data_IF_022564667284
#
_entry.id   IF_022564667284
#
_cell.length_a   1.000
_cell.length_b   1.000
_cell.length_c   1.000
_cell.angle_alpha   90.00
_cell.angle_beta   90.00
_cell.angle_gamma   90.00
#
_symmetry.space_group_name_H-M   'P 1'
#
loop_
_entity.id
_entity.type
_entity.pdbx_description
1 polymer ?
#
# COMPACT_ATOMS: atom_id res chain seq x y z
N UNK A 1 15.15 10.05 -4.71
CA UNK A 1 13.24 10.25 -4.32
C UNK A 1 13.54 9.06 -3.52
N UNK A 2 12.15 10.24 -2.42
CA UNK A 2 11.80 9.48 -1.34
C UNK A 2 10.09 9.18 -1.49
N UNK A 3 9.64 7.78 -1.72
CA UNK A 3 8.00 7.94 -1.90
C UNK A 3 7.68 7.28 -1.06
N UNK A 4 6.38 7.82 -0.52
CA UNK A 4 5.65 7.14 0.73
C UNK A 4 4.13 6.37 -0.34
N UNK A 5 3.97 5.02 -0.16
CA UNK A 5 2.92 4.53 -0.73
C UNK A 5 1.86 3.55 0.52
N UNK A 6 0.97 4.60 0.27
CA UNK A 6 -0.29 4.50 1.26
C UNK A 6 -1.23 3.91 0.53
N UNK A 7 -2.83 3.17 1.46
CA UNK A 7 -3.63 2.69 0.69
C UNK A 7 -4.66 3.43 0.55
N UNK A 8 -4.93 4.31 1.51
CA UNK A 8 -6.30 5.16 1.38
C UNK A 8 -6.24 6.72 1.32
N UNK A 9 -6.49 7.46 0.77
CA UNK A 9 -6.18 8.83 1.37
C UNK A 9 -7.12 9.30 1.96
N UNK A 10 -6.10 9.92 3.42
CA UNK A 10 -5.65 10.33 4.62
C UNK A 10 -4.77 10.00 5.01
N UNK A 11 -4.26 8.75 4.59
CA UNK A 11 -3.39 7.74 5.12
C UNK A 11 -2.17 8.63 5.40
N UNK A 12 -1.98 8.92 4.29
CA UNK A 12 -0.65 9.83 4.29
C UNK A 12 -0.44 10.84 5.24
N UNK A 13 -1.32 11.25 6.21
CA UNK A 13 -1.37 12.48 7.06
C UNK A 13 -1.67 11.93 8.39
N UNK A 14 -2.22 10.67 8.46
CA UNK A 14 -2.92 10.44 10.06
C UNK A 14 -1.79 9.21 10.17
N UNK A 15 -1.13 8.28 9.29
CA UNK A 15 0.10 7.56 9.98
C UNK A 15 1.46 8.04 9.52
N UNK A 16 1.60 8.84 8.46
CA UNK A 16 2.83 9.67 7.96
C UNK A 16 2.64 11.39 7.89
N UNK A 17 4.06 11.76 7.44
CA UNK A 17 4.25 12.84 7.52
C UNK A 17 4.64 13.48 5.98
N UNK A 18 3.55 13.42 5.09
CA UNK A 18 3.63 13.42 3.87
C UNK A 18 4.80 14.72 3.28
N UNK A 19 4.55 15.46 4.05
CA UNK A 19 6.14 16.56 3.72
C UNK A 19 7.43 15.93 3.27
N UNK A 20 7.76 15.08 4.10
CA UNK A 20 8.97 13.93 3.88
C UNK A 20 9.42 13.63 2.96
N UNK A 21 8.26 13.52 1.70
CA UNK A 21 8.36 12.43 0.78
C UNK A 21 8.45 13.70 -0.73
N UNK A 22 9.01 13.12 -1.32
CA UNK A 22 9.12 13.97 -2.92
C UNK A 22 8.41 13.36 -3.83
N UNK A 23 7.40 12.20 -3.47
CA UNK A 23 5.92 11.17 -4.31
C UNK A 23 5.29 10.95 -3.07
N UNK A 24 4.15 10.80 -3.68
CA UNK A 24 3.13 10.38 -2.25
C UNK A 24 2.29 9.36 -3.71
N UNK A 25 2.38 8.22 -3.28
CA UNK A 25 1.22 7.14 -3.62
C UNK A 25 -0.08 6.86 -3.24
N UNK A 26 -1.44 6.94 -3.85
CA UNK A 26 -2.38 6.67 -2.93
C UNK A 26 -2.94 5.39 -3.59
N UNK A 27 -3.08 4.04 -3.13
CA UNK A 27 -3.31 2.88 -4.11
C UNK A 27 -5.10 2.97 -4.45
N UNK A 28 -6.03 3.12 -3.05
CA UNK A 28 -7.49 2.85 -3.76
C UNK A 28 -8.07 4.21 -3.77
N UNK A 29 -8.89 4.02 -4.20
CA UNK A 29 -9.69 5.26 -4.36
C UNK A 29 -11.10 4.90 -3.95
N UNK A 30 -12.00 3.96 -5.24
CA UNK A 30 -13.25 3.74 -5.18
C UNK A 30 -13.84 2.72 -4.29
N UNK A 31 -14.84 2.51 -3.61
CA UNK A 31 -15.44 2.02 -2.44
C UNK A 31 -16.69 1.40 -3.40
N UNK A 32 -17.27 0.59 -3.70
CA UNK A 32 -18.40 -0.69 -4.04
C UNK A 32 -19.80 -0.56 -2.87
N UNK A 33 -19.27 -0.22 -1.71
CA UNK A 33 -20.35 0.07 -0.87
C UNK A 33 -20.99 1.49 -0.47
N UNK A 34 -20.28 2.13 -1.12
CA UNK A 34 -20.15 3.75 -0.76
C UNK A 34 -19.77 4.20 -2.36
N UNK A 35 -20.32 4.41 -3.14
CA UNK A 35 -19.76 4.83 -4.85
C UNK A 35 -19.64 6.33 -4.37
N UNK A 36 -20.32 7.01 -4.06
CA UNK A 36 -20.04 8.25 -3.37
C UNK A 36 -18.94 8.63 -3.22
N UNK A 37 -18.18 7.79 -2.10
CA UNK A 37 -16.88 8.24 -1.76
C UNK A 37 -15.72 8.60 -2.35
N UNK A 38 -15.86 7.74 -4.21
CA UNK A 38 -14.63 8.14 -4.60
C UNK A 38 -14.51 9.60 -5.86
N UNK A 39 -16.12 10.10 -6.15
CA UNK A 39 -15.77 11.15 -6.49
C UNK A 39 -15.35 12.23 -5.20
N UNK A 40 -15.67 12.29 -3.99
CA UNK A 40 -15.65 13.04 -3.05
C UNK A 40 -14.28 12.89 -2.70
N UNK A 41 -13.08 11.78 -2.65
CA UNK A 41 -11.80 11.43 -2.42
C UNK A 41 -11.20 11.96 -3.62
N UNK A 42 -11.51 11.55 -4.50
CA UNK A 42 -10.66 12.57 -6.15
C UNK A 42 -10.88 14.08 -5.79
N UNK A 43 -11.44 14.63 -5.52
CA UNK A 43 -11.50 15.75 -5.45
C UNK A 43 -11.02 16.46 -4.26
N UNK A 44 -10.99 15.85 -2.84
CA UNK A 44 -10.16 15.68 -2.07
C UNK A 44 -8.65 15.79 -2.04
N UNK A 45 -8.08 14.86 -3.24
CA UNK A 45 -6.67 15.11 -3.78
C UNK A 45 -6.50 16.31 -4.40
N UNK A 46 -7.19 16.64 -5.45
CA UNK A 46 -7.29 17.91 -5.77
C UNK A 46 -7.02 19.17 -4.80
N UNK A 47 -7.89 19.11 -4.14
CA UNK A 47 -7.47 20.15 -3.17
C UNK A 47 -6.73 20.30 -2.04
N UNK A 48 -5.84 19.01 -1.98
CA UNK A 48 -4.92 18.64 -1.47
C UNK A 48 -3.68 19.42 -1.29
N UNK A 49 -2.44 19.87 0.21
CA UNK A 49 -1.78 20.89 -0.15
C UNK A 49 -0.24 20.45 -0.91
N UNK A 50 -1.04 19.13 -1.01
CA UNK A 50 0.61 18.58 -1.66
C UNK A 50 0.17 17.87 -3.07
N UNK A 51 -1.07 18.05 -3.35
CA UNK A 51 -1.74 17.95 -4.38
C UNK A 51 -0.86 17.48 -5.91
N UNK A 52 0.22 18.29 -6.10
CA UNK A 52 1.22 18.36 -6.96
C UNK A 52 2.04 17.13 -6.42
N UNK A 53 2.64 16.45 -5.20
CA UNK A 53 3.46 15.55 -5.41
C UNK A 53 2.57 14.42 -5.16
N UNK A 54 1.31 14.11 -5.47
CA UNK A 54 0.24 12.98 -5.04
C UNK A 54 0.17 12.16 -6.45
N UNK A 55 0.08 10.76 -6.63
CA UNK A 55 -0.23 10.07 -7.71
C UNK A 55 -1.39 9.46 -6.82
N UNK A 56 -2.19 9.08 -7.31
CA UNK A 56 -3.17 8.07 -6.72
C UNK A 56 -3.65 7.10 -8.23
N UNK A 57 -3.59 5.65 -7.70
CA UNK A 57 -3.70 4.70 -9.03
C UNK A 57 -4.94 4.14 -9.42
N UNK A 58 -5.86 4.72 -8.47
CA UNK A 58 -7.26 4.64 -8.29
C UNK A 58 -8.04 3.32 -8.87
N UNK A 59 -7.47 2.24 -7.72
CA UNK A 59 -8.06 1.01 -7.21
C UNK A 59 -9.04 1.24 -6.67
N UNK A 60 -10.03 0.03 -7.02
CA UNK A 60 -11.23 -0.23 -6.22
C UNK A 60 -10.95 -1.00 -4.83
N UNK A 61 -11.17 -0.23 -3.35
CA UNK A 61 -11.19 -1.53 -2.43
C UNK A 61 -11.81 -2.45 -2.91
N UNK A 62 -11.41 -4.15 -2.29
CA UNK A 62 -11.76 -5.46 -1.93
C UNK A 62 -13.08 -5.10 -1.04
N UNK A 63 -13.05 -4.48 -0.09
CA UNK A 63 -13.74 -4.37 1.39
C UNK A 63 -13.63 -5.70 1.92
N UNK A 64 -12.54 -6.37 1.35
CA UNK A 64 -12.03 -7.38 2.11
C UNK A 64 -12.22 -7.60 3.92
N UNK A 65 -11.96 -6.41 4.20
CA UNK A 65 -11.67 -6.43 5.64
C UNK A 65 -12.50 -6.33 6.36
N UNK A 66 -13.49 -5.94 5.73
CA UNK A 66 -14.89 -6.21 6.34
C UNK A 66 -16.39 -7.38 5.53
N UNK A 67 -15.73 -8.24 4.74
CA UNK A 67 -16.34 -9.46 4.11
C UNK A 67 -15.58 -9.95 3.94
N UNK A 68 -15.08 -11.37 4.10
CA UNK A 68 -14.09 -12.42 4.01
C UNK A 68 -14.66 -12.72 2.18
N UNK A 69 -15.92 -12.95 1.90
CA UNK A 69 -15.59 -13.56 0.56
C UNK A 69 -15.13 -12.72 -0.68
N UNK A 70 -14.38 -11.58 -0.54
CA UNK A 70 -13.94 -10.83 -1.35
C UNK A 70 -12.90 -10.82 -1.12
N UNK A 71 -12.37 -12.06 -1.16
CA UNK A 71 -10.53 -12.95 -1.33
C UNK A 71 -10.32 -12.46 -2.32
N UNK A 72 -10.84 -12.85 -3.97
CA UNK A 72 -10.55 -12.74 -5.11
C UNK A 72 -10.23 -11.66 -5.40
N UNK A 73 -10.81 -10.57 -4.98
CA UNK A 73 -10.86 -9.44 -5.48
C UNK A 73 -9.31 -8.89 -4.79
N UNK A 74 -9.30 -9.12 -3.18
CA UNK A 74 -8.00 -8.67 -2.70
C UNK A 74 -7.04 -9.16 -3.71
N UNK A 75 -6.75 -10.24 -3.88
CA UNK A 75 -5.87 -10.93 -4.37
C UNK A 75 -5.91 -10.50 -5.62
N UNK A 76 -6.32 -10.37 -6.83
CA UNK A 76 -6.20 -9.06 -7.59
C UNK A 76 -6.07 -7.69 -7.37
N UNK A 77 -6.20 -6.83 -6.36
CA UNK A 77 -5.96 -5.81 -6.13
C UNK A 77 -4.33 -5.99 -5.79
N UNK A 78 -3.69 -7.21 -4.58
CA UNK A 78 -2.39 -7.23 -4.46
C UNK A 78 -1.51 -7.53 -5.93
N UNK A 79 -1.97 -8.23 -7.13
CA UNK A 79 -1.44 -8.52 -8.12
C UNK A 79 -0.77 -7.48 -8.85
N UNK A 80 -2.40 -6.68 -9.26
CA UNK A 80 -2.39 -5.29 -9.96
C UNK A 80 -0.79 -4.38 -9.45
N UNK A 81 -1.24 -4.41 -7.74
CA UNK A 81 -0.58 -3.39 -7.22
C UNK A 81 1.27 -3.42 -7.53
N UNK A 82 1.23 -5.26 -7.51
CA UNK A 82 2.82 -5.67 -7.59
C UNK A 82 3.11 -5.44 -9.18
N UNK A 83 2.22 -5.95 -10.30
CA UNK A 83 2.14 -5.36 -11.44
C UNK A 83 2.83 -3.32 -11.40
N UNK A 84 2.37 -2.90 -10.96
CA UNK A 84 2.56 -1.61 -10.93
C UNK A 84 3.86 -1.24 -10.31
N UNK A 85 4.00 -1.70 -9.24
CA UNK A 85 5.29 -1.51 -8.19
C UNK A 85 6.59 -1.70 -9.04
N UNK A 86 6.60 -2.42 -10.03
CA UNK A 86 7.46 -3.24 -10.49
C UNK A 86 8.47 -2.33 -11.80
N UNK A 87 7.78 -0.90 -11.87
CA UNK A 87 8.04 0.24 -12.52
C UNK A 87 8.10 1.37 -11.91
N UNK A 88 8.10 1.44 -10.19
CA UNK A 88 8.66 2.25 -9.46
C UNK A 88 10.18 2.23 -8.74
N UNK A 89 10.61 3.34 -9.51
CA UNK A 89 12.15 4.22 -9.48
C UNK A 89 12.29 4.90 -8.35
N UNK A 90 12.74 4.87 -7.20
CA UNK A 90 12.79 5.15 -5.82
C UNK A 90 14.10 4.89 -4.71
N UNK A 91 14.73 5.99 -4.44
CA UNK A 91 15.83 5.49 -3.45
C UNK A 91 15.27 5.11 -2.44
N UNK A 92 13.89 5.41 -1.79
CA UNK A 92 13.72 4.55 -1.04
C UNK A 92 12.38 4.32 -0.64
N UNK A 93 11.27 3.35 -0.10
CA UNK A 93 9.77 4.08 -0.11
C UNK A 93 9.27 3.68 1.18
N UNK A 94 8.70 4.20 1.93
CA UNK A 94 7.91 4.30 3.16
C UNK A 94 6.19 3.71 2.97
N UNK A 95 5.66 3.10 4.06
CA UNK A 95 4.61 2.59 3.85
C UNK A 95 3.83 2.08 5.25
N UNK A 96 2.77 1.52 4.90
CA UNK A 96 2.16 0.79 6.29
C UNK A 96 2.92 -0.15 7.07
N UNK A 97 3.07 -0.20 8.28
CA UNK A 97 3.44 -1.69 8.82
C UNK A 97 3.02 -2.69 9.02
N UNK A 98 4.00 -4.21 8.75
CA UNK A 98 3.71 -5.14 8.99
C UNK A 98 2.33 -5.80 9.12
N UNK A 99 1.58 -5.20 10.53
CA UNK A 99 0.37 -5.57 10.85
C UNK A 99 -0.73 -4.67 10.29
N UNK A 100 -0.06 -3.65 9.27
CA UNK A 100 -1.31 -2.60 9.04
C UNK A 100 -2.05 -1.90 10.02
N UNK A 101 -1.20 -1.35 10.93
CA UNK A 101 -1.53 -0.53 12.02
C UNK A 101 -2.45 -0.91 12.91
N UNK A 102 -4.15 -0.32 12.21
CA UNK A 102 -5.14 -1.05 13.30
C UNK A 102 -5.49 -2.61 12.81
N UNK A 103 -5.24 -3.21 12.08
CA UNK A 103 -5.20 -4.24 11.26
C UNK A 103 -6.13 -4.78 10.27
N UNK A 104 -5.67 -3.53 9.27
CA UNK A 104 -6.23 -2.98 8.35
C UNK A 104 -5.90 -4.18 7.15
N UNK A 105 -6.67 -4.98 6.31
CA UNK A 105 -5.96 -5.79 5.35
C UNK A 105 -6.02 -4.74 4.45
N UNK A 106 -6.23 -3.92 3.88
CA UNK A 106 -5.55 -2.94 2.49
C UNK A 106 -4.29 -2.55 2.91
N UNK A 107 -4.43 -2.15 4.42
CA UNK A 107 -2.96 -1.99 4.44
C UNK A 107 -1.49 -2.92 4.83
N UNK A 108 -2.05 -4.27 5.10
CA UNK A 108 -1.04 -5.36 4.99
C UNK A 108 -1.02 -5.91 3.87
N UNK A 109 -1.84 -5.49 2.71
CA UNK A 109 -2.16 -5.43 1.31
C UNK A 109 -1.09 -4.75 0.70
N UNK A 110 -0.39 -3.21 1.02
CA UNK A 110 0.10 -2.55 0.62
C UNK A 110 1.59 -3.06 1.06
N UNK A 111 1.74 -2.77 2.40
CA UNK A 111 2.83 -3.50 2.88
C UNK A 111 3.72 -4.55 2.34
N UNK A 112 2.62 -5.60 2.16
CA UNK A 112 3.15 -6.86 1.54
C UNK A 112 3.33 -7.03 0.18
N UNK A 113 2.73 -6.18 -0.97
CA UNK A 113 3.13 -6.20 -2.14
C UNK A 113 4.57 -5.55 -2.43
N UNK A 114 4.74 -3.78 -1.67
CA UNK A 114 5.94 -3.22 -1.65
C UNK A 114 7.11 -4.19 -1.62
N UNK A 115 6.93 -4.71 -0.10
CA UNK A 115 8.31 -5.99 0.03
C UNK A 115 8.63 -6.86 -0.44
N UNK A 116 7.45 -7.47 -1.76
CA UNK A 116 7.45 -8.18 -2.59
C UNK A 116 8.14 -8.05 -3.44
N UNK A 117 7.84 -6.51 -4.10
CA UNK A 117 8.06 -5.99 -5.50
C UNK A 117 9.50 -5.59 -5.44
N UNK A 118 9.58 -4.27 -4.52
CA UNK A 118 10.57 -3.42 -4.70
C UNK A 118 11.69 -3.65 -4.25
N UNK A 119 12.81 -3.39 -4.97
CA UNK A 119 14.12 -3.45 -4.64
C UNK A 119 15.34 -2.59 -3.96
N UNK A 120 14.51 -1.41 -3.53
CA UNK A 120 14.98 0.01 -2.92
C UNK A 120 14.42 -0.63 -1.47
N UNK A 121 15.01 0.61 -0.42
CA UNK A 121 14.44 -0.10 0.88
C UNK A 121 13.33 0.40 1.02
N UNK A 122 12.61 -0.73 1.92
CA UNK A 122 10.96 -0.30 2.52
C UNK A 122 11.08 -0.22 3.56
N UNK A 123 10.76 1.20 4.33
CA UNK A 123 10.25 1.13 5.58
C UNK A 123 11.92 1.38 6.41
N UNK A 124 13.17 1.39 6.14
CA UNK A 124 14.37 0.67 5.79
C UNK A 124 14.53 -0.26 6.02
N UNK A 125 14.29 -1.30 5.39
CA UNK A 125 14.32 -3.00 5.36
C UNK A 125 15.13 -3.20 4.23
N UNK A 126 15.93 -3.99 3.84
CA UNK A 126 16.10 -4.48 2.37
C UNK A 126 15.32 -5.57 1.81
N UNK A 127 14.38 -5.35 1.15
CA UNK A 127 13.38 -6.18 0.74
C UNK A 127 14.25 -7.54 0.39
N UNK A 128 15.18 -7.86 -0.30
CA UNK A 128 15.51 -9.40 -0.72
C UNK A 128 15.94 -9.75 0.43
N UNK A 129 16.57 -9.50 1.26
CA UNK A 129 17.08 -9.61 2.99
C UNK A 129 15.98 -10.18 3.47
N UNK A 130 14.60 -9.32 3.14
CA UNK A 130 13.35 -9.94 4.29
C UNK A 130 12.99 -10.72 3.05
N UNK A 131 12.98 -10.98 1.74
CA UNK A 131 12.34 -12.52 1.04
C UNK A 131 12.76 -13.76 1.53
N UNK A 132 14.05 -13.61 1.24
CA UNK A 132 14.93 -14.92 1.58
C UNK A 132 14.76 -14.98 3.17
N UNK A 133 15.08 -14.40 3.89
CA UNK A 133 14.70 -14.76 5.09
C UNK A 133 13.41 -15.06 5.75
N UNK A 134 12.13 -14.49 4.82
CA UNK A 134 10.71 -15.27 4.79
C UNK A 134 10.42 -16.22 4.34
N UNK A 135 11.65 -16.83 3.30
CA UNK A 135 11.52 -18.17 2.90
C UNK A 135 11.91 -19.44 3.28
N UNK A 136 13.10 -18.94 4.31
CA UNK A 136 13.82 -19.51 5.05
C UNK A 136 12.58 -19.78 6.29
N UNK A 137 11.95 -18.82 6.79
CA UNK A 137 11.06 -19.34 8.19
C UNK A 137 9.72 -20.21 7.53
N UNK A 138 9.61 -20.09 6.17
CA UNK A 138 7.93 -20.75 6.29
C UNK A 138 8.42 -22.14 5.53
N UNK A 139 9.74 -22.11 5.10
CA UNK A 139 10.36 -23.45 4.49
C UNK A 139 10.51 -24.60 6.13
N UNK A 140 10.24 -23.61 7.03
CA UNK A 140 10.38 -24.02 8.34
C UNK A 140 9.53 -24.38 9.49
N UNK A 141 8.43 -23.79 8.50
CA UNK A 141 6.94 -23.53 8.99
C UNK A 141 6.71 -22.65 10.47
N UNK A 142 7.77 -21.78 10.77
CA UNK A 142 8.11 -20.96 12.15
C UNK A 142 7.71 -19.52 11.89
N UNK A 143 7.19 -19.28 10.36
CA UNK A 143 6.94 -17.96 9.86
C UNK A 143 5.23 -17.42 10.81
N UNK A 144 5.39 -16.22 11.70
CA UNK A 144 4.61 -16.47 12.06
C UNK A 144 3.19 -15.49 12.54
N UNK A 145 3.45 -14.64 10.68
CA UNK A 145 2.26 -13.57 10.11
C UNK A 145 1.93 -14.27 9.14
N UNK A 146 0.35 -13.90 8.95
CA UNK A 146 -0.39 -14.06 8.02
C UNK A 146 -2.10 -13.31 7.20
#
# INVERSE_FOLDING_TARGET
MKCLIVAHPDDEILWFNPEEYDQIIIVFLGRKDKPEQEAARLQAIKEHPLADRITCLGLTESNFWRDKSQTDHHNRNYRDLCKYLQDIKAESVTTHNAAGEYEHADHILVHNACMATLNCPVNGKNPDIYRKAKAVYERNGCWTWY
#
